data_IF_298039766548
#
_entry.id   IF_298039766548
#
_cell.length_a   1.000
_cell.length_b   1.000
_cell.length_c   1.000
_cell.angle_alpha   90.00
_cell.angle_beta   90.00
_cell.angle_gamma   90.00
#
_symmetry.space_group_name_H-M   'P 1'
#
loop_
_entity.id
_entity.type
_entity.pdbx_description
1 polymer ?
#
# COMPACT_ATOMS: atom_id res chain seq x y z
N UNK A 1 21.20 6.48 -5.06
CA UNK A 1 20.20 6.49 -4.21
C UNK A 1 19.49 7.98 -3.93
N UNK A 2 18.53 8.14 -4.31
CA UNK A 2 17.82 9.50 -3.91
C UNK A 2 17.59 8.95 -2.44
N UNK A 3 18.01 9.87 -1.23
CA UNK A 3 17.48 9.74 0.15
C UNK A 3 16.10 10.46 0.05
N UNK A 4 15.40 8.93 0.04
CA UNK A 4 13.83 9.08 0.76
C UNK A 4 13.37 10.16 1.74
N UNK A 5 14.46 9.74 2.59
CA UNK A 5 13.92 11.30 3.38
C UNK A 5 13.31 12.77 3.07
N UNK A 6 14.27 13.09 2.15
CA UNK A 6 13.99 14.26 1.47
C UNK A 6 12.87 14.46 0.84
N UNK A 7 12.51 13.33 -0.12
CA UNK A 7 11.06 13.12 -0.91
C UNK A 7 10.42 12.99 -0.28
N UNK A 8 10.12 12.58 0.77
CA UNK A 8 9.16 12.32 2.03
C UNK A 8 8.71 13.46 2.82
N UNK A 9 9.73 14.39 3.05
CA UNK A 9 9.46 15.32 3.87
C UNK A 9 10.29 17.15 3.07
N UNK A 10 9.59 17.91 3.54
CA UNK A 10 9.68 19.03 3.31
C UNK A 10 10.87 19.78 5.18
N UNK A 11 11.82 20.26 5.01
CA UNK A 11 12.01 20.65 5.76
C UNK A 11 12.08 22.46 5.28
N UNK A 12 12.16 23.52 6.51
CA UNK A 12 11.73 25.12 6.57
C UNK A 12 12.63 25.11 7.79
N UNK A 13 14.07 26.20 7.51
CA UNK A 13 14.37 26.37 8.71
C UNK A 13 14.49 27.97 8.80
N UNK A 14 14.08 28.59 9.84
CA UNK A 14 14.56 30.19 10.43
C UNK A 14 15.31 30.09 11.16
N UNK A 15 16.19 31.57 11.37
CA UNK A 15 17.23 31.58 12.20
C UNK A 15 16.78 32.74 13.18
N UNK A 16 16.57 32.81 14.56
CA UNK A 16 15.56 33.92 15.30
C UNK A 16 17.19 34.30 16.13
N UNK A 17 17.61 35.91 16.12
CA UNK A 17 18.48 36.38 16.59
C UNK A 17 18.29 36.55 18.01
N UNK A 18 19.01 36.24 19.18
CA UNK A 18 18.62 36.94 20.57
C UNK A 18 19.85 37.38 20.72
N UNK A 19 19.70 38.86 21.26
CA UNK A 19 20.50 39.31 22.41
C UNK A 19 20.62 39.20 23.74
N UNK A 20 21.59 39.24 24.21
CA UNK A 20 21.34 38.35 25.52
C UNK A 20 22.34 39.95 26.43
N UNK A 21 21.84 40.01 27.49
CA UNK A 21 22.61 41.26 27.84
C UNK A 21 23.66 40.33 29.02
N UNK A 22 25.31 40.85 28.88
CA UNK A 22 26.26 39.98 29.23
C UNK A 22 25.76 40.08 30.75
N UNK A 23 26.22 38.24 31.73
CA UNK A 23 25.72 37.70 33.21
C UNK A 23 26.57 38.68 33.98
N UNK A 24 25.75 39.50 34.79
CA UNK A 24 26.21 40.25 35.56
C UNK A 24 26.79 39.37 37.12
N UNK A 25 27.89 38.40 36.73
CA UNK A 25 28.49 37.91 37.68
C UNK A 25 29.37 39.08 38.91
N UNK A 26 28.64 39.01 40.05
CA UNK A 26 28.79 39.23 41.55
C UNK A 26 30.24 40.49 41.39
N UNK A 27 29.87 41.72 41.30
CA UNK A 27 30.08 42.50 42.67
C UNK A 27 32.02 43.26 42.43
N UNK A 28 32.63 43.33 41.09
CA UNK A 28 33.29 44.63 41.90
C UNK A 28 33.43 45.77 40.55
N UNK A 29 33.64 46.49 40.98
CA UNK A 29 33.87 47.98 40.28
C UNK A 29 34.34 48.14 38.95
N UNK A 30 33.74 48.97 38.28
CA UNK A 30 34.06 49.66 36.80
C UNK A 30 35.26 48.94 35.66
N UNK A 31 34.18 49.07 34.87
CA UNK A 31 34.11 49.47 33.66
C UNK A 31 32.72 49.13 32.84
N UNK A 32 32.21 50.55 32.40
CA UNK A 32 31.40 50.97 31.25
C UNK A 32 31.92 50.72 30.01
N UNK A 33 31.47 48.76 29.55
CA UNK A 33 31.45 48.26 28.33
C UNK A 33 30.89 47.29 28.57
N UNK A 34 29.40 47.43 28.57
CA UNK A 34 28.59 45.82 28.54
C UNK A 34 28.87 45.07 27.58
N UNK A 35 29.45 44.38 26.94
CA UNK A 35 29.53 43.58 25.66
C UNK A 35 28.03 42.29 25.41
N UNK A 36 27.52 43.46 24.59
CA UNK A 36 25.86 42.49 24.79
C UNK A 36 26.29 40.77 23.72
N UNK A 37 26.13 40.06 24.14
CA UNK A 37 26.19 39.04 23.29
C UNK A 37 24.90 38.25 22.65
N UNK A 38 25.18 38.09 21.50
CA UNK A 38 24.22 37.83 20.48
C UNK A 38 24.59 36.47 20.33
N UNK A 39 22.99 35.15 20.43
CA UNK A 39 22.93 34.38 20.44
C UNK A 39 21.91 34.17 18.97
N UNK A 40 22.23 32.97 18.38
CA UNK A 40 20.76 32.60 16.69
C UNK A 40 20.63 30.93 17.49
N UNK A 41 19.32 31.40 16.96
CA UNK A 41 18.05 30.01 17.78
C UNK A 41 17.71 29.44 16.40
N UNK A 42 18.20 28.23 16.01
CA UNK A 42 17.82 27.75 15.16
C UNK A 42 16.85 27.08 14.51
N UNK A 43 15.40 26.93 14.13
CA UNK A 43 14.28 26.64 14.23
C UNK A 43 14.52 26.01 12.62
N UNK A 44 13.91 24.71 13.15
CA UNK A 44 14.00 23.46 11.77
C UNK A 44 12.36 23.05 11.99
N UNK A 45 11.40 23.56 11.17
CA UNK A 45 10.46 22.10 10.88
C UNK A 45 10.56 21.77 9.48
N UNK A 46 10.04 20.52 10.03
CA UNK A 46 10.16 19.11 9.20
C UNK A 46 8.22 19.06 9.11
N UNK A 47 8.10 19.09 7.66
CA UNK A 47 6.63 18.18 7.53
C UNK A 47 6.46 16.69 6.45
N UNK A 48 5.62 15.99 6.75
CA UNK A 48 5.25 15.24 5.73
C UNK A 48 4.90 15.99 4.57
N UNK A 49 5.31 14.68 3.28
CA UNK A 49 4.83 15.14 1.97
C UNK A 49 3.80 14.57 2.02
N UNK A 50 2.39 15.34 1.51
CA UNK A 50 1.24 14.50 1.28
C UNK A 50 1.62 13.17 0.53
N UNK A 51 0.77 12.23 0.64
CA UNK A 51 0.93 10.78 0.25
C UNK A 51 0.75 10.92 -1.80
N UNK A 52 -0.20 11.35 -2.04
CA UNK A 52 -1.41 11.97 -3.36
C UNK A 52 0.46 12.80 -3.93
N UNK A 53 0.70 13.67 -3.11
CA UNK A 53 1.73 14.78 -3.71
C UNK A 53 2.94 13.65 -4.12
N UNK A 54 3.07 12.79 -3.39
CA UNK A 54 4.63 12.16 -3.73
C UNK A 54 4.40 10.72 -5.00
N UNK A 55 3.02 10.44 -4.71
CA UNK A 55 2.45 9.53 -5.92
C UNK A 55 2.52 10.61 -6.94
N UNK A 56 2.21 11.49 -7.28
CA UNK A 56 2.30 12.27 -8.60
C UNK A 56 3.72 12.77 -9.06
N UNK A 57 4.94 12.83 -7.88
CA UNK A 57 5.75 13.03 -8.37
C UNK A 57 6.92 11.63 -8.90
N UNK A 58 6.27 10.65 -8.07
CA UNK A 58 6.39 9.31 -8.80
C UNK A 58 5.69 8.97 -10.11
N UNK A 59 4.85 9.77 -10.66
CA UNK A 59 4.11 9.00 -11.66
C UNK A 59 3.18 8.03 -11.67
N UNK A 60 2.32 7.71 -10.61
CA UNK A 60 1.90 6.33 -10.09
C UNK A 60 0.44 6.85 -11.23
N UNK A 61 -0.17 5.34 -11.81
CA UNK A 61 -0.79 5.24 -12.72
C UNK A 61 -2.45 5.71 -11.62
N UNK A 62 -3.15 5.80 -12.89
CA UNK A 62 -4.80 5.85 -11.41
C UNK A 62 -4.91 4.67 -10.98
N UNK A 63 -4.50 3.10 -11.63
CA UNK A 63 -4.70 1.58 -10.74
C UNK A 63 -3.55 1.98 -9.36
N UNK A 64 -2.67 2.64 -9.73
CA UNK A 64 -1.50 2.47 -9.02
C UNK A 64 -2.19 3.52 -7.53
N UNK A 65 -2.68 4.91 -8.08
CA UNK A 65 -3.71 5.38 -7.07
C UNK A 65 -4.78 5.25 -6.40
N UNK A 66 -5.80 4.29 -7.08
CA UNK A 66 -6.46 3.48 -6.35
C UNK A 66 -6.09 2.23 -5.31
N UNK A 67 -4.89 1.58 -5.78
CA UNK A 67 -4.62 0.56 -4.77
C UNK A 67 -3.46 1.39 -3.80
N UNK A 68 -2.90 2.66 -3.41
CA UNK A 68 -2.46 3.48 -2.76
C UNK A 68 -3.72 3.86 -1.23
N UNK A 69 -4.90 4.38 -2.15
CA UNK A 69 -5.78 5.01 -1.48
C UNK A 69 -6.82 3.70 -0.53
N UNK A 70 -6.83 2.98 -1.30
CA UNK A 70 -6.90 1.26 -0.89
C UNK A 70 -6.60 1.09 0.61
N UNK A 71 -4.87 0.64 0.42
CA UNK A 71 -4.34 0.22 1.38
C UNK A 71 -4.40 1.28 2.60
N UNK A 72 -4.79 2.75 2.23
CA UNK A 72 -4.40 3.30 3.43
C UNK A 72 -5.72 3.96 3.77
N UNK A 73 -6.55 3.06 3.67
CA UNK A 73 -8.14 3.23 4.00
C UNK A 73 -8.05 3.03 5.56
N UNK A 74 -9.23 3.48 6.21
CA UNK A 74 -9.05 3.10 8.01
C UNK A 74 -9.76 1.39 7.85
N UNK A 75 -10.44 0.39 6.63
CA UNK A 75 -10.24 -0.76 6.69
C UNK A 75 -8.90 -1.89 6.56
N UNK A 76 -8.20 -0.53 6.05
CA UNK A 76 -7.12 -1.89 5.62
C UNK A 76 -5.92 -1.25 6.83
N UNK A 77 -6.35 -0.35 7.01
CA UNK A 77 -5.11 0.48 8.04
C UNK A 77 -4.30 -0.80 9.06
N UNK A 78 -5.25 -1.43 10.30
CA UNK A 78 -4.88 -2.33 11.22
C UNK A 78 -3.91 -3.22 10.49
N UNK A 79 -4.21 -3.85 9.28
CA UNK A 79 -3.49 -4.60 8.58
C UNK A 79 -1.96 -4.04 7.92
N UNK A 80 -2.20 -3.24 7.32
CA UNK A 80 -0.77 -2.25 7.18
C UNK A 80 -0.19 -2.18 8.32
N UNK A 81 -0.61 -1.85 9.57
CA UNK A 81 0.09 -1.65 10.81
C UNK A 81 0.35 -3.11 11.41
N UNK A 82 0.11 -4.06 11.49
CA UNK A 82 0.36 -5.20 11.49
C UNK A 82 1.75 -5.80 10.62
N UNK A 83 1.61 -5.41 9.24
CA UNK A 83 2.77 -5.31 8.38
C UNK A 83 3.74 -4.87 8.61
N UNK A 84 3.71 -3.24 9.30
CA UNK A 84 4.92 -2.62 9.39
C UNK A 84 5.35 -2.95 10.82
N UNK A 85 5.41 -3.56 11.37
CA UNK A 85 6.16 -4.27 12.38
C UNK A 85 5.59 -4.04 13.63
N UNK A 86 4.68 -3.27 14.34
CA UNK A 86 3.82 -3.16 15.55
C UNK A 86 3.19 -4.29 16.32
N UNK A 87 2.89 -5.66 15.17
CA UNK A 87 1.78 -6.37 15.46
C UNK A 87 2.84 -7.43 15.62
N UNK A 88 2.77 -8.02 16.91
CA UNK A 88 2.62 -9.47 18.01
C UNK A 88 2.15 -10.36 17.23
N UNK A 89 2.34 -11.14 15.72
CA UNK A 89 1.59 -12.36 15.19
C UNK A 89 1.27 -13.12 16.43
N UNK A 90 0.50 -13.24 17.11
CA UNK A 90 -0.10 -14.05 17.83
C UNK A 90 -1.03 -15.15 17.56
N UNK A 91 -1.36 -15.08 15.82
CA UNK A 91 -1.99 -15.99 14.84
C UNK A 91 -0.86 -16.83 14.17
N UNK A 92 -0.23 -18.06 14.07
CA UNK A 92 0.69 -19.01 14.10
C UNK A 92 -0.15 -19.10 13.33
N UNK A 93 -0.50 -18.70 11.70
CA UNK A 93 -0.93 -19.04 10.50
C UNK A 93 0.53 -20.30 10.29
N UNK A 94 0.20 -21.44 10.03
CA UNK A 94 1.54 -22.28 9.63
C UNK A 94 1.84 -21.85 8.33
N UNK A 95 2.95 -21.20 7.82
CA UNK A 95 3.18 -21.36 6.64
C UNK A 95 2.67 -22.51 5.56
N UNK A 96 2.03 -22.41 4.80
CA UNK A 96 1.86 -23.15 3.94
C UNK A 96 2.94 -23.73 2.85
N UNK A 97 3.48 -25.63 3.25
CA UNK A 97 4.42 -25.96 3.57
C UNK A 97 5.06 -25.98 1.65
N UNK A 98 5.04 -26.07 1.07
CA UNK A 98 4.28 -26.60 -0.30
C UNK A 98 4.44 -25.63 -1.43
N UNK A 99 4.27 -24.55 -1.57
CA UNK A 99 4.93 -23.61 -2.22
C UNK A 99 3.78 -23.91 -4.11
N UNK A 100 3.37 -24.93 -4.01
CA UNK A 100 2.83 -25.11 -5.04
C UNK A 100 1.27 -24.68 -5.34
N UNK A 101 1.52 -23.50 -6.68
CA UNK A 101 -0.13 -22.65 -6.91
C UNK A 101 -0.86 -23.86 -7.76
N UNK A 102 -2.05 -23.58 -7.75
CA UNK A 102 -3.03 -24.21 -8.76
C UNK A 102 -3.60 -23.28 -9.65
N UNK A 103 -4.18 -23.65 -10.89
CA UNK A 103 -4.82 -23.09 -11.74
C UNK A 103 -6.14 -22.22 -11.03
N UNK A 104 -6.57 -21.13 -10.82
CA UNK A 104 -7.76 -20.59 -10.32
C UNK A 104 -9.11 -20.78 -11.20
N UNK A 105 -9.00 -21.29 -12.34
CA UNK A 105 -10.04 -21.55 -13.42
C UNK A 105 -10.15 -23.10 -14.00
N UNK A 106 -10.32 -23.94 -13.46
CA UNK A 106 -10.45 -25.43 -13.99
C UNK A 106 -11.44 -25.38 -15.29
N UNK A 107 -11.19 -25.88 -16.55
CA UNK A 107 -11.44 -25.99 -17.70
C UNK A 107 -11.52 -24.64 -18.94
N UNK A 108 -10.66 -23.42 -17.90
CA UNK A 108 -10.32 -22.02 -18.57
C UNK A 108 -8.97 -21.76 -18.68
N UNK A 109 -8.11 -21.87 -19.57
CA UNK A 109 -6.60 -22.03 -19.90
C UNK A 109 -6.12 -20.99 -21.10
N UNK A 110 -7.18 -20.52 -21.90
CA UNK A 110 -6.79 -19.32 -22.64
C UNK A 110 -6.38 -18.03 -21.74
N UNK A 111 -5.46 -17.28 -22.39
CA UNK A 111 -4.96 -15.89 -21.84
C UNK A 111 -6.12 -14.86 -23.10
N UNK A 112 -6.55 -14.03 -22.36
CA UNK A 112 -7.10 -12.63 -23.16
C UNK A 112 -5.78 -11.63 -23.35
N UNK A 113 -4.95 -11.02 -22.25
CA UNK A 113 -4.46 -10.05 -21.71
C UNK A 113 -3.32 -10.94 -20.87
N UNK A 114 -2.13 -10.78 -21.60
CA UNK A 114 -0.69 -10.99 -20.45
C UNK A 114 -0.33 -10.26 -19.23
N UNK A 115 0.67 -10.94 -18.59
CA UNK A 115 1.39 -9.51 -17.91
C UNK A 115 2.19 -8.77 -18.62
N UNK A 116 2.17 -7.34 -18.51
CA UNK A 116 2.93 -6.47 -18.94
C UNK A 116 2.23 -6.26 -20.06
N UNK A 117 1.56 -6.69 -20.87
CA UNK A 117 0.95 -6.16 -22.15
C UNK A 117 -0.04 -4.79 -21.70
N UNK A 118 -0.54 -3.91 -22.92
CA UNK A 118 -1.83 -2.96 -22.31
C UNK A 118 -2.33 -3.45 -22.13
N UNK A 119 -3.60 -2.89 -20.74
CA UNK A 119 -4.47 -3.52 -20.72
C UNK A 119 -5.98 -3.19 -21.78
N UNK A 120 -7.15 -3.71 -21.36
CA UNK A 120 -8.40 -3.01 -22.22
C UNK A 120 -8.91 -1.70 -22.59
N UNK A 121 -8.41 -0.98 -21.95
CA UNK A 121 -8.14 0.70 -21.73
C UNK A 121 -7.06 1.00 -22.35
N UNK A 122 -6.00 0.36 -22.45
CA UNK A 122 -4.89 0.73 -23.74
C UNK A 122 -3.70 1.63 -22.26
N UNK A 123 -4.00 1.22 -21.38
CA UNK A 123 -2.98 1.37 -20.06
C UNK A 123 -2.08 0.91 -20.13
N UNK A 124 -0.75 0.73 -20.32
CA UNK A 124 0.68 0.16 -20.27
C UNK A 124 0.51 -0.62 -19.26
N UNK A 125 1.29 -1.66 -19.22
CA UNK A 125 1.50 -2.58 -18.20
C UNK A 125 0.55 -3.33 -17.46
N UNK A 126 0.07 -4.24 -17.43
CA UNK A 126 -0.70 -4.90 -17.34
C UNK A 126 -0.34 -5.92 -15.93
N UNK A 127 -0.46 -6.02 -14.79
CA UNK A 127 0.44 -6.62 -13.60
C UNK A 127 -0.61 -7.85 -13.09
N UNK A 128 -1.85 -7.81 -14.29
CA UNK A 128 -2.01 -9.88 -13.78
C UNK A 128 -2.02 -10.27 -15.24
N UNK A 129 -3.02 -11.50 -15.04
CA UNK A 129 -3.38 -12.37 -16.54
C UNK A 129 -4.61 -12.37 -16.49
N UNK A 130 -5.27 -12.11 -17.97
CA UNK A 130 -6.58 -12.33 -17.90
C UNK A 130 -7.65 -13.85 -18.53
N UNK A 131 -8.03 -14.33 -17.86
CA UNK A 131 -8.48 -15.72 -18.22
C UNK A 131 -9.93 -15.94 -18.72
N UNK A 132 -10.38 -15.61 -19.97
CA UNK A 132 -11.74 -15.17 -19.90
C UNK A 132 -12.75 -16.51 -19.92
N UNK A 133 -13.80 -16.14 -18.95
CA UNK A 133 -14.84 -17.59 -18.40
C UNK A 133 -16.26 -16.55 -18.64
N UNK A 134 -17.27 -17.84 -18.56
CA UNK A 134 -18.86 -17.49 -18.45
C UNK A 134 -19.23 -16.39 -16.95
N UNK A 135 -19.27 -15.34 -17.11
CA UNK A 135 -20.52 -14.97 -15.55
C UNK A 135 -20.87 -15.84 -14.36
N UNK A 136 -20.48 -15.84 -13.31
CA UNK A 136 -21.11 -16.78 -12.83
C UNK A 136 -19.69 -18.66 -12.36
N UNK A 137 -18.93 -18.30 -13.29
CA UNK A 137 -17.68 -19.49 -13.24
C UNK A 137 -16.99 -19.62 -11.81
N UNK A 138 -17.03 -20.44 -10.92
CA UNK A 138 -16.49 -20.64 -9.99
C UNK A 138 -14.72 -20.07 -10.08
N UNK A 139 -14.11 -19.25 -9.25
CA UNK A 139 -13.01 -18.67 -8.97
C UNK A 139 -12.60 -20.19 -7.69
N UNK A 140 -11.31 -20.79 -7.40
CA UNK A 140 -10.23 -20.69 -6.97
C UNK A 140 -9.11 -20.18 -6.83
N UNK A 141 -9.38 -20.38 -4.76
CA UNK A 141 -7.97 -20.70 -4.38
C UNK A 141 -6.75 -21.21 -5.36
N UNK A 142 -5.37 -20.02 -5.53
CA UNK A 142 -4.30 -20.17 -6.38
C UNK A 142 -3.42 -21.34 -5.90
N UNK A 143 -3.60 -20.79 -4.27
CA UNK A 143 -2.73 -21.27 -3.32
C UNK A 143 -3.41 -21.09 -1.60
N UNK A 144 -3.17 -21.28 -0.73
CA UNK A 144 -3.45 -21.58 0.54
C UNK A 144 -3.01 -20.30 1.29
N UNK A 145 -4.02 -19.84 2.30
CA UNK A 145 -3.58 -18.26 2.69
C UNK A 145 -4.70 -17.58 3.35
N UNK A 146 -4.55 -16.57 4.35
CA UNK A 146 -5.16 -15.75 4.52
C UNK A 146 -6.27 -14.63 3.45
N UNK A 147 -7.39 -14.27 4.30
CA UNK A 147 -8.06 -13.49 2.74
C UNK A 147 -7.70 -12.24 3.76
N UNK A 148 -6.60 -11.61 3.36
CA UNK A 148 -6.39 -10.12 3.20
C UNK A 148 -7.31 -8.83 2.58
N UNK A 149 -7.68 -9.22 1.49
CA UNK A 149 -8.87 -8.15 0.82
C UNK A 149 -10.08 -9.16 0.51
N UNK A 150 -11.10 -8.45 1.05
CA UNK A 150 -12.51 -8.55 -0.17
C UNK A 150 -13.32 -8.04 0.02
N UNK A 151 -13.87 -6.77 -1.00
CA UNK A 151 -14.41 -6.23 -1.04
C UNK A 151 -14.35 -5.48 -2.32
N UNK A 152 -14.53 -3.70 -2.28
CA UNK A 152 -15.06 -3.62 -3.60
C UNK A 152 -13.22 -2.18 -3.87
N UNK A 153 -13.30 -2.26 -5.04
CA UNK A 153 -12.25 -1.07 -5.65
C UNK A 153 -12.56 -0.67 -6.94
N UNK A 154 -12.50 0.44 -6.92
CA UNK A 154 -12.90 1.03 -8.62
C UNK A 154 -12.07 0.73 -10.04
N UNK A 155 -11.30 0.22 -9.85
CA UNK A 155 -9.82 -0.20 -10.91
C UNK A 155 -10.69 -2.34 -10.48
N UNK A 156 -9.94 -2.85 -9.60
CA UNK A 156 -10.30 -4.00 -9.52
C UNK A 156 -11.95 -4.61 -9.69
N UNK A 157 -12.72 -3.92 -9.17
CA UNK A 157 -14.18 -4.21 -9.08
C UNK A 157 -14.09 -5.39 -7.57
N UNK A 158 -14.99 -5.87 -7.67
CA UNK A 158 -15.11 -7.04 -6.78
C UNK A 158 -13.94 -7.93 -7.03
N UNK A 159 -12.95 -8.11 -5.87
CA UNK A 159 -11.85 -8.67 -5.26
C UNK A 159 -11.51 -9.31 -4.13
N UNK A 160 -11.00 -10.30 -4.24
CA UNK A 160 -10.38 -11.09 -3.29
C UNK A 160 -8.44 -11.41 -3.26
N UNK A 161 -7.84 -10.90 -2.11
CA UNK A 161 -6.52 -10.38 -1.81
C UNK A 161 -6.08 -11.80 -1.15
N UNK A 162 -5.41 -13.27 -1.20
CA UNK A 162 -4.99 -13.80 -0.26
C UNK A 162 -3.39 -13.93 -0.11
N UNK A 163 -3.28 -13.83 1.19
CA UNK A 163 -1.40 -13.71 1.54
C UNK A 163 -1.37 -15.23 2.00
N UNK A 164 0.28 -15.67 1.78
CA UNK A 164 0.30 -16.96 2.60
C UNK A 164 0.90 -17.15 3.76
N UNK A 165 1.68 -15.62 4.25
CA UNK A 165 2.44 -15.47 5.22
C UNK A 165 3.53 -15.37 5.35
N UNK A 166 4.19 -16.38 4.05
CA UNK A 166 5.59 -16.13 3.39
C UNK A 166 5.99 -15.10 2.18
N UNK A 167 4.99 -14.32 2.28
CA UNK A 167 5.32 -13.00 1.53
C UNK A 167 5.10 -13.34 -0.41
N UNK A 168 4.31 -13.83 -0.19
CA UNK A 168 3.44 -14.19 -1.71
C UNK A 168 1.72 -13.92 -1.30
N UNK A 169 1.60 -13.26 -2.33
CA UNK A 169 -0.02 -12.77 -2.56
C UNK A 169 -0.82 -13.11 -3.69
N UNK A 170 -1.99 -13.60 -4.25
CA UNK A 170 -2.40 -13.91 -5.02
C UNK A 170 -3.81 -12.60 -4.93
N UNK A 171 -3.75 -12.27 -6.43
CA UNK A 171 -5.04 -11.09 -6.06
C UNK A 171 -6.13 -12.20 -7.05
N UNK A 172 -6.96 -11.95 -7.12
CA UNK A 172 -8.54 -12.20 -7.60
C UNK A 172 -9.61 -11.11 -7.52
N UNK A 173 -9.41 -10.18 -9.19
CA UNK A 173 -10.51 -9.51 -9.49
C UNK A 173 -11.81 -9.18 -10.45
N UNK A 174 -12.88 -8.60 -10.77
CA UNK A 174 -13.21 -8.37 -11.84
C UNK A 174 -14.62 -9.62 -10.80
N UNK A 175 -14.93 -9.72 -9.76
CA UNK A 175 -15.76 -10.52 -9.68
C UNK A 175 -17.30 -10.29 -9.96
N UNK A 176 -18.31 -11.07 -10.22
CA UNK A 176 -19.83 -10.61 -9.86
C UNK A 176 -20.10 -11.04 -8.35
N UNK A 177 -19.54 -11.91 -7.34
CA UNK A 177 -19.76 -12.06 -6.18
C UNK A 177 -18.55 -12.54 -5.46
N UNK A 178 -17.92 -12.40 -4.41
CA UNK A 178 -16.94 -13.08 -3.53
C UNK A 178 -17.66 -14.58 -2.55
N UNK A 179 -17.18 -15.35 -2.26
CA UNK A 179 -17.70 -16.50 -1.36
C UNK A 179 -17.05 -16.38 -0.24
N UNK A 180 -15.90 -15.55 -0.02
CA UNK A 180 -15.05 -15.63 1.83
C UNK A 180 -15.55 -13.87 2.05
N UNK A 181 -14.68 -13.88 3.12
CA UNK A 181 -14.72 -12.77 3.83
C UNK A 181 -13.04 -12.26 4.30
N UNK A 182 -12.84 -10.85 4.82
CA UNK A 182 -11.55 -11.05 5.43
C UNK A 182 -11.34 -11.79 6.38
N UNK A 183 -9.65 -11.88 6.42
CA UNK A 183 -9.46 -12.95 7.55
C UNK A 183 -9.72 -13.95 7.95
N UNK A 184 -10.44 -14.84 6.37
CA UNK A 184 -11.03 -15.99 6.31
C UNK A 184 -9.20 -16.44 6.14
N UNK A 185 -9.20 -18.15 6.55
CA UNK A 185 -8.45 -19.31 6.20
C UNK A 185 -8.44 -19.74 4.87
N UNK A 186 -7.92 -19.68 3.94
CA UNK A 186 -8.81 -20.84 2.86
C UNK A 186 -7.45 -21.92 2.09
N UNK A 187 -8.06 -22.92 1.69
CA UNK A 187 -7.16 -23.87 1.44
C UNK A 187 -7.20 -23.29 -0.51
N UNK A 188 -5.86 -24.01 -0.94
CA UNK A 188 -5.87 -24.10 -2.40
C UNK A 188 -7.46 -24.90 -3.16
N UNK A 189 -7.72 -24.46 -3.99
CA UNK A 189 -8.67 -24.93 -4.46
C UNK A 189 -9.80 -24.81 -3.78
N UNK A 190 -10.33 -24.26 -2.61
CA UNK A 190 -11.68 -23.99 -2.36
C UNK A 190 -12.00 -22.40 -2.98
N UNK A 191 -13.38 -22.41 -3.32
CA UNK A 191 -14.27 -21.52 -3.89
C UNK A 191 -14.02 -20.43 -3.01
N UNK A 192 -13.40 -18.88 -3.68
CA UNK A 192 -13.36 -17.82 -3.69
C UNK A 192 -14.22 -16.51 -3.79
N UNK A 193 -15.27 -16.98 -4.64
CA UNK A 193 -15.90 -15.76 -5.52
C UNK A 193 -16.06 -16.56 -7.02
N UNK A 194 -16.70 -15.58 -7.57
CA UNK A 194 -17.30 -16.30 -9.02
C UNK A 194 -17.10 -14.99 -10.13
N UNK A 195 -16.70 -15.31 -11.33
CA UNK A 195 -15.87 -14.62 -12.57
C UNK A 195 -17.11 -13.83 -12.74
N UNK A 196 -17.13 -12.11 -13.07
CA UNK A 196 -17.64 -11.24 -13.54
C UNK A 196 -16.75 -10.58 -14.20
N UNK A 197 -17.79 -9.13 -14.57
CA UNK A 197 -17.18 -8.00 -15.29
C UNK A 197 -17.74 -6.79 -14.50
N UNK A 198 -16.77 -6.92 -13.29
CA UNK A 198 -17.12 -5.41 -12.10
C UNK A 198 -15.90 -4.07 -12.06
N UNK A 199 -15.73 -3.12 -11.79
CA UNK A 199 -14.63 -2.82 -11.69
C UNK A 199 -14.09 -2.12 -13.42
N UNK A 200 -12.92 -1.82 -13.70
CA UNK A 200 -12.86 -1.69 -15.10
C UNK A 200 -12.21 -2.71 -15.83
N UNK A 201 -13.32 -3.26 -16.17
CA UNK A 201 -13.77 -4.56 -16.88
C UNK A 201 -14.49 -4.61 -18.38
N UNK A 202 -13.84 -5.29 -19.48
CA UNK A 202 -14.76 -4.87 -20.79
C UNK A 202 -15.25 -5.92 -21.43
N UNK A 203 -15.32 -7.20 -20.46
CA UNK A 203 -16.14 -7.90 -20.14
C UNK A 203 -15.68 -9.42 -19.31
N UNK A 204 -16.74 -10.37 -19.16
CA UNK A 204 -16.36 -11.78 -18.39
C UNK A 204 -15.00 -12.30 -18.27
N UNK A 205 -14.20 -11.98 -17.38
CA UNK A 205 -12.78 -12.98 -16.92
C UNK A 205 -12.09 -12.77 -15.86
N UNK A 206 -11.00 -13.54 -15.18
CA UNK A 206 -10.50 -13.27 -13.75
C UNK A 206 -9.60 -12.69 -14.14
#
# INVERSE_FOLDING_TARGET
LIDTFWMMHRIESEAEEVVLPADSGDGSEESEDTETQTEYILHITVTSVPVDDLAHDLSFTDDQMDILHQLLSDEMRPMLVQMCGTGTSTGTVPPVVDGSMIWPLPGHTSLTTHFGEADAFGNPGHRGIDIPAPEGTPILAAHSGTVLICGWNDSFGNQVLIDDGAGLSTRYAHMTATAVSPGAVVTAGQVIGYVGSTGDSTGNHL
#
